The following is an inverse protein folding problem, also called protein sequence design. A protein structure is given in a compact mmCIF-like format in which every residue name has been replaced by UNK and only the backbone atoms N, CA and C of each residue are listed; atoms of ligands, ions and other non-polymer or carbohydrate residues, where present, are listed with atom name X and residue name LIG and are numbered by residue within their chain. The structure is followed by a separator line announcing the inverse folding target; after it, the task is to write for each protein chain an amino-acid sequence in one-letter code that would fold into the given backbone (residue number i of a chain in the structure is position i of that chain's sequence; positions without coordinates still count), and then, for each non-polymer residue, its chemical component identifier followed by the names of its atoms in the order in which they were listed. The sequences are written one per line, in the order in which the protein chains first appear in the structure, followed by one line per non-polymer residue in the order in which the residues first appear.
data_IF_166155322288
#
_entry.id   IF_166155322288
#
_cell.length_a   1.000
_cell.length_b   1.000
_cell.length_c   1.000
_cell.angle_alpha   90.00
_cell.angle_beta   90.00
_cell.angle_gamma   90.00
#
_symmetry.space_group_name_H-M   'P 1'
#
loop_
_entity.id
_entity.type
_entity.pdbx_description
1 polymer ?
#
# COMPACT_ATOMS: atom_id res chain seq x y z
N UNK A 1 6.36 39.51 31.28
CA UNK A 1 6.51 38.61 30.24
C UNK A 1 5.63 38.74 29.12
N UNK A 2 4.60 39.35 29.07
CA UNK A 2 4.03 39.92 27.75
C UNK A 2 4.91 40.46 26.54
N UNK A 3 5.78 41.10 27.41
CA UNK A 3 6.85 42.30 26.22
C UNK A 3 7.47 41.35 25.62
N UNK A 4 7.61 40.14 25.81
CA UNK A 4 8.82 39.11 25.77
C UNK A 4 8.41 37.94 25.53
N UNK A 5 7.25 37.69 24.36
CA UNK A 5 6.89 36.22 23.86
C UNK A 5 7.61 35.37 22.92
N UNK A 6 8.53 36.19 22.08
CA UNK A 6 9.59 36.11 20.83
C UNK A 6 10.93 35.49 21.75
N UNK A 7 11.76 34.63 21.34
CA UNK A 7 12.98 34.33 21.76
C UNK A 7 13.74 34.69 20.62
N UNK A 8 14.85 35.59 21.20
CA UNK A 8 15.95 35.58 19.58
C UNK A 8 17.11 35.18 19.72
N UNK A 9 17.53 35.25 18.68
CA UNK A 9 18.62 34.80 18.47
C UNK A 9 20.12 34.76 19.27
N UNK A 10 20.17 36.19 19.85
CA UNK A 10 21.27 36.74 21.06
C UNK A 10 20.79 35.93 21.77
N UNK A 11 19.38 35.75 22.54
CA UNK A 11 18.84 35.33 23.78
C UNK A 11 19.39 34.05 23.90
N UNK A 12 19.55 32.88 22.66
CA UNK A 12 20.16 31.61 22.57
C UNK A 12 21.86 32.16 23.05
N UNK A 13 22.22 32.72 22.75
CA UNK A 13 24.18 33.13 23.01
C UNK A 13 23.83 33.32 24.42
N UNK A 14 23.14 34.00 25.10
CA UNK A 14 23.03 34.15 26.38
C UNK A 14 22.82 32.90 27.26
N UNK A 15 21.83 32.49 26.53
CA UNK A 15 21.92 31.15 27.15
C UNK A 15 22.33 30.36 27.12
N UNK A 16 23.59 30.03 26.37
CA UNK A 16 24.64 29.57 26.19
C UNK A 16 25.66 29.49 27.16
N UNK A 17 26.50 30.83 27.71
CA UNK A 17 26.76 31.47 28.57
C UNK A 17 26.48 30.94 30.13
N UNK A 18 25.00 31.31 30.18
CA UNK A 18 24.80 31.31 31.44
C UNK A 18 24.27 29.59 31.73
N UNK A 19 24.38 28.71 30.66
CA UNK A 19 23.99 27.31 30.93
C UNK A 19 25.62 26.45 31.23
N UNK A 20 26.83 27.38 30.62
CA UNK A 20 28.28 26.71 30.88
C UNK A 20 28.28 27.01 32.09
N UNK A 21 27.76 28.42 32.50
CA UNK A 21 28.12 29.11 34.44
C UNK A 21 27.68 27.83 35.25
N UNK A 22 26.21 27.71 35.00
CA UNK A 22 25.21 27.16 35.79
C UNK A 22 25.00 25.72 35.90
N UNK A 23 25.31 25.35 34.44
CA UNK A 23 24.35 24.04 34.34
C UNK A 23 22.65 24.17 34.37
N UNK A 24 22.30 25.39 34.01
CA UNK A 24 20.89 25.21 34.28
C UNK A 24 20.28 26.71 33.16
N UNK A 25 19.36 26.43 32.61
CA UNK A 25 19.11 27.38 31.46
C UNK A 25 17.62 28.45 32.25
N UNK A 26 17.49 28.52 33.38
CA UNK A 26 15.92 28.93 33.82
C UNK A 26 16.58 30.71 34.09
N UNK A 27 18.01 30.92 34.82
CA UNK A 27 18.44 32.25 34.74
C UNK A 27 18.65 32.99 33.68
N UNK A 28 18.62 32.53 32.28
CA UNK A 28 18.82 33.23 30.78
C UNK A 28 17.32 34.41 30.81
N UNK A 29 16.40 33.43 31.11
CA UNK A 29 15.20 33.88 31.11
C UNK A 29 14.80 35.21 32.38
N UNK A 30 15.59 35.37 33.64
CA UNK A 30 15.56 35.85 34.43
C UNK A 30 16.58 37.32 33.83
N UNK A 31 17.51 37.44 32.81
CA UNK A 31 17.95 38.76 32.53
C UNK A 31 17.10 38.92 31.82
N UNK A 32 16.47 38.60 30.68
CA UNK A 32 16.00 39.14 29.51
C UNK A 32 14.63 39.68 30.14
N UNK A 33 13.61 38.88 31.06
CA UNK A 33 12.75 39.45 31.95
C UNK A 33 12.90 40.22 33.41
N UNK A 34 13.70 41.23 34.27
CA UNK A 34 14.26 41.14 34.48
C UNK A 34 13.43 41.64 35.77
N UNK A 35 11.71 42.08 35.40
CA UNK A 35 11.18 42.48 37.02
C UNK A 35 10.19 41.26 37.40
N UNK A 36 10.27 40.15 36.18
CA UNK A 36 10.00 38.93 37.07
C UNK A 36 10.99 38.06 37.75
N UNK A 37 12.31 38.44 37.32
CA UNK A 37 13.15 37.52 37.27
C UNK A 37 12.92 36.76 39.29
N UNK A 38 12.45 37.67 39.62
CA UNK A 38 12.72 36.62 41.61
C UNK A 38 11.09 36.03 41.68
N UNK A 39 10.43 35.71 40.85
CA UNK A 39 9.31 34.85 40.68
C UNK A 39 9.24 33.91 39.45
N UNK A 40 9.69 33.66 38.54
CA UNK A 40 10.03 32.74 37.68
C UNK A 40 10.59 31.49 38.56
N UNK A 41 9.90 30.83 37.93
CA UNK A 41 9.86 28.72 38.66
C UNK A 41 9.47 28.67 39.86
N UNK A 42 8.90 30.10 40.84
CA UNK A 42 8.79 29.41 41.68
C UNK A 42 8.24 28.49 41.99
N UNK A 43 8.62 27.75 43.25
CA UNK A 43 7.94 26.40 43.29
C UNK A 43 7.64 25.32 42.42
N UNK A 44 8.48 25.43 41.54
CA UNK A 44 8.40 24.81 40.35
C UNK A 44 9.92 23.70 40.38
N UNK A 45 9.67 22.65 39.74
CA UNK A 45 11.28 22.02 39.66
C UNK A 45 11.51 22.01 37.93
N UNK A 46 12.85 21.67 37.68
CA UNK A 46 13.17 21.48 36.06
C UNK A 46 11.97 20.70 35.03
N UNK A 47 11.73 19.69 35.83
CA UNK A 47 10.62 18.75 35.10
C UNK A 47 9.64 19.48 34.79
N UNK A 48 9.12 20.73 35.74
CA UNK A 48 7.86 21.01 35.37
C UNK A 48 8.23 21.85 33.86
N UNK A 49 9.29 22.37 33.62
CA UNK A 49 9.09 22.97 31.84
C UNK A 49 9.48 22.01 31.13
N UNK A 50 10.46 20.80 31.24
CA UNK A 50 10.84 19.83 30.36
C UNK A 50 10.14 19.16 29.91
N UNK A 51 8.93 18.41 31.05
CA UNK A 51 8.15 17.49 30.38
C UNK A 51 6.89 17.95 29.70
N UNK A 52 6.77 19.27 30.80
CA UNK A 52 5.30 19.98 29.34
C UNK A 52 5.99 20.49 28.67
N UNK A 53 7.11 21.00 28.22
CA UNK A 53 7.18 21.23 26.84
C UNK A 53 7.66 19.93 26.25
N UNK A 54 7.81 19.13 26.59
CA UNK A 54 8.31 17.67 25.85
C UNK A 54 6.56 17.25 25.56
N UNK A 55 5.79 17.09 26.40
CA UNK A 55 4.19 16.39 26.08
C UNK A 55 3.50 17.71 24.66
N UNK A 56 3.81 18.79 25.12
CA UNK A 56 3.66 19.50 23.77
C UNK A 56 3.87 19.42 22.91
N UNK A 57 5.59 19.34 22.55
CA UNK A 57 5.84 19.22 21.40
C UNK A 57 5.36 17.83 20.91
N UNK A 58 5.37 16.96 21.57
CA UNK A 58 4.97 15.30 20.82
C UNK A 58 3.13 15.20 20.92
N UNK A 59 2.78 16.48 20.95
CA UNK A 59 1.24 16.58 20.44
C UNK A 59 1.20 17.58 19.44
N UNK A 60 2.30 18.47 19.30
CA UNK A 60 1.76 19.17 18.24
C UNK A 60 2.43 18.51 16.77
N UNK A 61 3.85 17.46 17.25
CA UNK A 61 4.07 16.39 16.09
C UNK A 61 3.18 15.18 15.60
N UNK A 62 2.31 15.09 17.13
CA UNK A 62 1.16 14.28 16.34
C UNK A 62 0.46 14.40 15.51
N UNK A 63 0.00 16.23 15.53
CA UNK A 63 -0.96 17.07 15.12
C UNK A 63 -0.48 16.78 13.73
N UNK A 64 0.84 16.85 13.68
CA UNK A 64 1.44 17.34 11.74
C UNK A 64 1.44 15.88 11.20
N UNK A 65 1.51 14.65 11.98
CA UNK A 65 1.85 13.95 11.29
C UNK A 65 0.18 13.21 11.33
N UNK A 66 -0.83 13.87 11.99
CA UNK A 66 -2.27 13.19 11.52
C UNK A 66 -2.75 13.43 9.98
N UNK A 67 -2.22 15.01 9.78
CA UNK A 67 -2.71 15.97 9.20
C UNK A 67 -2.54 14.77 7.78
N UNK A 68 -0.97 14.50 7.69
CA UNK A 68 -0.02 13.55 6.50
C UNK A 68 -0.68 12.08 6.09
N UNK A 69 -1.13 11.41 7.49
CA UNK A 69 -1.80 10.41 7.37
C UNK A 69 -2.86 10.46 6.73
N UNK A 70 -3.83 11.33 7.26
CA UNK A 70 -5.46 11.86 6.16
C UNK A 70 -5.19 12.24 4.54
N UNK A 71 -4.36 12.88 4.54
CA UNK A 71 -3.89 12.89 3.18
C UNK A 71 -3.57 11.39 2.25
N UNK A 72 -2.78 10.40 2.60
CA UNK A 72 -2.10 9.55 1.99
C UNK A 72 -3.62 8.67 1.81
N UNK A 73 -4.38 8.50 3.26
CA UNK A 73 -5.35 7.60 2.73
C UNK A 73 -6.18 8.32 2.30
N UNK A 74 -6.66 9.31 2.72
CA UNK A 74 -7.32 9.97 1.38
C UNK A 74 -7.35 9.67 -0.56
N UNK A 75 -5.68 10.16 -0.86
CA UNK A 75 -5.15 9.51 -1.86
C UNK A 75 -5.90 8.23 -2.26
N UNK A 76 -5.46 6.87 -1.26
CA UNK A 76 -5.43 5.37 -1.45
C UNK A 76 -7.21 5.38 -1.46
N UNK A 77 -7.97 6.02 -0.74
CA UNK A 77 -9.37 6.23 -1.35
C UNK A 77 -9.56 6.40 -2.46
N UNK A 78 -9.35 7.60 -3.15
CA UNK A 78 -9.47 7.85 -4.41
C UNK A 78 -8.85 6.80 -5.37
N UNK A 79 -7.64 6.36 -5.23
CA UNK A 79 -7.47 5.54 -5.79
C UNK A 79 -8.42 4.03 -5.79
N UNK A 80 -8.89 3.13 -4.83
CA UNK A 80 -9.25 2.17 -4.54
C UNK A 80 -10.56 2.61 -5.50
N UNK A 81 -11.27 3.98 -5.37
CA UNK A 81 -12.79 4.18 -5.85
C UNK A 81 -12.59 3.81 -7.14
N UNK A 82 -11.52 4.80 -7.97
CA UNK A 82 -11.13 4.72 -9.56
C UNK A 82 -11.14 3.83 -10.12
N UNK A 83 -10.40 2.70 -9.40
CA UNK A 83 -9.65 1.21 -10.24
C UNK A 83 -10.95 0.25 -9.89
N UNK A 84 -11.71 0.38 -8.57
CA UNK A 84 -12.59 -0.80 -7.79
C UNK A 84 -12.93 -2.06 -8.71
N UNK A 85 -13.46 -1.40 -10.31
CA UNK A 85 -13.59 -2.67 -10.91
C UNK A 85 -12.87 -2.68 -12.06
N UNK A 86 -11.53 -2.67 -11.91
CA UNK A 86 -10.39 -3.17 -12.96
C UNK A 86 -10.41 -4.46 -12.27
N UNK A 87 -10.36 -5.86 -13.31
CA UNK A 87 -9.91 -6.92 -12.92
C UNK A 87 -8.07 -7.04 -13.27
N UNK A 88 -7.64 -7.12 -11.76
CA UNK A 88 -6.17 -7.23 -11.91
C UNK A 88 -6.05 -8.76 -11.24
N UNK A 89 -4.61 -9.14 -11.57
CA UNK A 89 -3.74 -10.67 -11.10
C UNK A 89 -3.60 -10.27 -9.37
N UNK A 90 -4.36 -11.54 -8.58
CA UNK A 90 -4.09 -11.73 -7.42
C UNK A 90 -3.05 -12.55 -7.26
N UNK A 91 -2.06 -12.50 -6.30
CA UNK A 91 -0.88 -13.18 -5.69
C UNK A 91 -1.03 -13.15 -4.21
N UNK A 92 -0.74 -15.20 -4.03
CA UNK A 92 -0.37 -15.70 -3.02
C UNK A 92 1.03 -16.09 -3.21
N UNK A 93 1.92 -15.84 -1.91
CA UNK A 93 2.79 -16.78 -2.30
C UNK A 93 3.74 -16.27 -3.52
N UNK A 94 3.80 -15.33 -4.12
CA UNK A 94 4.55 -14.53 -5.77
C UNK A 94 3.89 -15.63 -6.62
N UNK A 95 2.86 -16.27 -6.14
CA UNK A 95 2.22 -17.05 -7.34
C UNK A 95 0.86 -16.50 -7.39
N UNK A 96 0.30 -16.88 -9.02
CA UNK A 96 -1.09 -16.23 -9.30
C UNK A 96 -2.34 -17.25 -8.49
N UNK A 97 -2.47 -16.53 -7.44
CA UNK A 97 -3.72 -17.13 -7.08
C UNK A 97 -4.93 -15.96 -6.71
N UNK A 98 -5.95 -16.99 -6.18
CA UNK A 98 -7.58 -15.69 -5.22
C UNK A 98 -7.90 -15.46 -4.10
N UNK A 99 -7.98 -14.76 -4.32
CA UNK A 99 -8.37 -13.95 -3.33
C UNK A 99 -8.32 -14.31 -1.25
N UNK A 100 -7.97 -13.65 -0.44
CA UNK A 100 -7.64 -13.33 1.10
C UNK A 100 -8.98 -13.49 2.03
N UNK A 101 -9.65 -14.82 2.14
CA UNK A 101 -10.51 -14.64 3.22
C UNK A 101 -9.92 -14.93 4.71
N UNK A 102 -8.88 -15.89 4.73
CA UNK A 102 -8.24 -16.04 5.94
C UNK A 102 -7.22 -15.76 6.49
N UNK A 103 -6.71 -14.73 5.93
CA UNK A 103 -5.70 -13.90 6.45
C UNK A 103 -5.91 -12.32 7.17
N UNK A 104 -7.18 -12.45 6.86
CA UNK A 104 -7.92 -11.16 7.98
C UNK A 104 -8.34 -11.63 9.02
N UNK A 105 -8.95 -12.72 9.00
CA UNK A 105 -9.12 -13.20 10.66
C UNK A 105 -7.86 -13.20 11.23
N UNK A 106 -6.81 -13.94 11.06
CA UNK A 106 -5.55 -14.31 11.76
C UNK A 106 -5.07 -13.25 11.86
N UNK A 107 -4.97 -11.64 10.75
CA UNK A 107 -4.46 -10.57 10.89
C UNK A 107 -5.04 -9.52 12.01
N UNK A 108 -6.45 -9.53 12.32
CA UNK A 108 -7.26 -10.03 13.30
C UNK A 108 -7.30 -9.73 14.80
N UNK A 109 -6.36 -11.29 14.68
CA UNK A 109 -6.61 -12.10 16.10
C UNK A 109 -5.14 -11.42 16.90
N UNK A 110 -3.97 -11.00 15.89
CA UNK A 110 -2.66 -10.27 15.81
C UNK A 110 -3.01 -9.27 16.29
N UNK A 111 -4.04 -8.31 15.82
CA UNK A 111 -4.36 -7.05 16.11
C UNK A 111 -5.21 -7.22 17.52
N UNK A 112 -5.99 -7.61 17.67
CA UNK A 112 -6.41 -7.70 19.12
C UNK A 112 -5.32 -7.87 20.40
N UNK A 113 -4.56 -8.62 19.95
CA UNK A 113 -3.60 -8.93 20.82
C UNK A 113 -2.28 -8.17 21.22
N UNK A 114 -2.19 -7.10 20.43
CA UNK A 114 -1.02 -5.92 21.16
C UNK A 114 -1.45 -4.66 21.82
N UNK A 115 -0.85 -4.54 23.36
CA UNK A 115 -0.47 -3.51 23.88
C UNK A 115 0.65 -2.30 24.02
N UNK A 116 0.39 -1.87 23.78
CA UNK A 116 1.29 -0.48 23.88
C UNK A 116 2.68 -0.42 23.00
N UNK A 117 2.85 0.86 22.49
CA UNK A 117 4.20 1.56 21.59
C UNK A 117 4.69 0.65 20.39
N UNK A 118 3.92 1.27 19.70
CA UNK A 118 4.08 0.48 18.21
C UNK A 118 3.00 1.63 17.17
N UNK A 119 2.72 2.65 17.41
CA UNK A 119 1.92 3.81 15.97
C UNK A 119 3.18 3.88 15.04
N UNK A 120 4.00 4.08 16.06
CA UNK A 120 5.42 4.43 14.69
C UNK A 120 5.65 3.26 13.54
N UNK A 121 5.95 2.34 14.59
CA UNK A 121 6.83 1.21 14.01
C UNK A 121 5.80 0.29 13.24
N UNK A 122 4.60 0.27 13.67
CA UNK A 122 3.18 0.00 12.75
C UNK A 122 2.95 0.75 11.48
N UNK A 123 3.52 1.89 11.35
CA UNK A 123 3.02 3.24 10.47
C UNK A 123 4.25 2.49 9.29
N UNK A 124 6.00 2.86 9.90
CA UNK A 124 6.73 2.20 9.16
C UNK A 124 6.74 0.39 8.29
N UNK A 125 5.96 -0.54 8.93
CA UNK A 125 5.52 -1.45 9.11
C UNK A 125 4.71 -1.43 7.76
N UNK A 126 3.35 -0.61 7.97
CA UNK A 126 2.78 -0.98 6.69
C UNK A 126 2.93 0.17 5.59
N UNK A 127 4.09 1.35 5.83
CA UNK A 127 4.49 1.81 4.78
C UNK A 127 5.64 0.70 3.63
N UNK A 128 6.19 0.18 4.48
CA UNK A 128 7.34 -0.78 4.05
C UNK A 128 6.36 -2.18 3.21
N UNK A 129 5.70 -2.15 3.64
CA UNK A 129 4.23 -3.40 2.68
C UNK A 129 3.77 -3.08 1.64
N UNK A 130 3.09 -1.96 1.45
CA UNK A 130 2.78 -1.20 0.29
C UNK A 130 3.79 -0.45 -0.68
N UNK A 131 5.21 0.07 -0.39
CA UNK A 131 6.39 0.36 -1.09
C UNK A 131 6.45 -1.21 -1.73
N UNK A 132 7.03 -2.37 -1.08
CA UNK A 132 7.31 -3.64 -1.38
C UNK A 132 6.35 -4.05 -2.69
N UNK A 133 4.97 -3.58 -2.71
CA UNK A 133 3.83 -4.24 -3.08
C UNK A 133 4.13 -3.44 -4.62
N UNK A 134 4.45 -2.26 -4.81
CA UNK A 134 4.58 -1.18 -5.45
C UNK A 134 5.45 -1.67 -6.63
N UNK A 135 6.57 -1.88 -6.02
CA UNK A 135 8.09 -2.19 -6.76
C UNK A 135 7.56 -3.80 -7.30
N UNK A 136 6.96 -4.54 -6.66
CA UNK A 136 6.74 -5.69 -7.32
C UNK A 136 5.65 -5.85 -8.94
N UNK A 137 4.60 -4.91 -8.97
CA UNK A 137 4.03 -4.77 -9.51
C UNK A 137 4.60 -3.85 -10.54
N UNK A 138 5.48 -3.09 -10.57
CA UNK A 138 5.72 -2.15 -11.42
C UNK A 138 7.21 -3.08 -11.67
N UNK A 139 7.72 -4.31 -11.10
CA UNK A 139 8.37 -5.58 -12.39
C UNK A 139 7.19 -5.91 -13.23
N UNK A 140 6.11 -6.16 -13.40
CA UNK A 140 5.33 -6.63 -13.87
C UNK A 140 4.75 -5.64 -14.94
N UNK A 141 4.99 -4.15 -14.76
CA UNK A 141 4.32 -3.35 -15.69
C UNK A 141 3.12 -2.77 -15.57
N UNK A 142 2.31 -3.47 -14.21
CA UNK A 142 0.91 -3.19 -13.99
C UNK A 142 1.00 -1.93 -13.31
N UNK A 143 2.24 -1.32 -12.69
CA UNK A 143 1.56 -0.05 -11.96
C UNK A 143 2.79 0.13 -11.53
N UNK A 144 3.18 1.90 -12.29
CA UNK A 144 4.65 2.43 -12.10
C UNK A 144 4.44 3.68 -10.92
N UNK A 145 5.39 3.72 -9.90
CA UNK A 145 5.10 5.07 -8.95
C UNK A 145 5.34 6.18 -10.65
N UNK A 146 5.18 6.95 -9.20
CA UNK A 146 4.64 8.44 -10.55
C UNK A 146 6.23 9.41 -10.66
N UNK A 147 6.18 9.64 -12.09
CA UNK A 147 8.02 10.54 -12.53
C UNK A 147 7.58 12.08 -12.55
N UNK A 148 8.63 12.49 -12.52
CA UNK A 148 8.46 14.08 -12.82
C UNK A 148 9.10 14.20 -14.79
N UNK A 149 8.75 14.94 -15.23
CA UNK A 149 8.97 14.98 -16.81
C UNK A 149 10.37 15.01 -16.99
N UNK A 150 11.66 16.22 -15.94
CA UNK A 150 12.88 15.91 -15.84
C UNK A 150 13.74 15.19 -14.92
N UNK A 151 13.13 14.12 -15.06
CA UNK A 151 13.44 12.60 -13.74
C UNK A 151 14.10 11.99 -15.29
N UNK A 152 15.63 11.59 -14.41
CA UNK A 152 16.17 10.24 -15.33
C UNK A 152 16.73 9.48 -14.53
N UNK A 153 15.55 8.25 -14.88
CA UNK A 153 15.75 7.52 -13.93
C UNK A 153 17.11 6.74 -13.92
N UNK A 154 18.32 6.57 -14.61
CA UNK A 154 19.44 5.75 -15.16
C UNK A 154 20.42 7.07 -15.18
N UNK A 155 21.32 6.88 -14.56
CA UNK A 155 22.65 7.55 -15.41
C UNK A 155 23.27 6.48 -16.72
N UNK A 156 23.06 5.57 -16.80
CA UNK A 156 23.85 4.72 -17.76
C UNK A 156 22.51 3.58 -18.74
N UNK A 157 21.42 4.15 -18.53
CA UNK A 157 20.61 3.09 -19.17
C UNK A 157 19.06 4.14 -19.58
N UNK A 158 18.92 3.84 -20.18
CA UNK A 158 17.54 4.68 -21.06
C UNK A 158 16.12 4.58 -20.64
N UNK A 159 16.48 2.91 -20.40
CA UNK A 159 14.88 2.54 -19.98
C UNK A 159 14.72 2.10 -18.61
N UNK A 160 15.09 2.75 -17.56
CA UNK A 160 15.46 2.32 -15.98
C UNK A 160 14.59 3.32 -15.33
N UNK A 161 13.90 2.67 -13.98
CA UNK A 161 13.63 3.72 -13.00
C UNK A 161 14.71 3.04 -11.77
N UNK A 162 14.47 3.93 -10.92
CA UNK A 162 15.82 4.20 -9.75
C UNK A 162 15.44 2.90 -8.72
N UNK A 163 14.31 2.03 -8.51
CA UNK A 163 13.85 1.67 -7.53
C UNK A 163 14.02 -0.16 -7.62
N UNK A 164 14.16 -0.55 -9.02
CA UNK A 164 14.58 -1.88 -9.35
C UNK A 164 15.47 -2.46 -9.78
N UNK A 165 16.89 -2.11 -9.43
CA UNK A 165 18.11 -2.07 -10.17
C UNK A 165 18.40 -3.10 -9.41
N UNK A 166 18.07 -3.66 -8.62
CA UNK A 166 18.80 -4.75 -7.75
C UNK A 166 17.76 -6.10 -7.86
N UNK A 167 16.39 -6.18 -7.98
CA UNK A 167 15.61 -7.42 -8.33
C UNK A 167 15.81 -7.46 -9.66
N UNK A 168 15.32 -7.14 -10.49
CA UNK A 168 15.47 -6.93 -11.76
C UNK A 168 16.57 -8.49 -12.59
N UNK A 169 17.62 -7.72 -12.22
CA UNK A 169 18.85 -8.76 -12.63
C UNK A 169 18.75 -10.28 -12.43
N UNK A 170 17.60 -10.91 -11.78
CA UNK A 170 17.43 -12.45 -11.49
C UNK A 170 16.70 -13.47 -12.01
N UNK A 171 15.17 -12.52 -12.38
CA UNK A 171 13.82 -12.59 -13.13
C UNK A 171 13.48 -11.85 -14.19
N UNK A 172 14.12 -12.45 -15.60
CA UNK A 172 13.55 -11.98 -16.84
C UNK A 172 13.08 -12.93 -17.83
N UNK A 173 11.81 -13.75 -17.63
CA UNK A 173 10.72 -13.73 -18.72
C UNK A 173 9.75 -12.61 -18.66
N UNK A 174 9.78 -12.39 -20.17
CA UNK A 174 8.61 -11.53 -20.32
C UNK A 174 7.84 -11.42 -19.64
N UNK A 175 6.69 -10.30 -19.46
CA UNK A 175 5.46 -10.05 -18.56
C UNK A 175 4.49 -11.21 -19.05
N UNK A 176 4.33 -12.04 -18.37
CA UNK A 176 3.19 -13.21 -18.25
C UNK A 176 1.76 -12.36 -18.27
N UNK A 177 1.40 -11.84 -19.47
CA UNK A 177 0.28 -10.97 -19.62
C UNK A 177 -1.02 -11.91 -19.33
N UNK A 178 -1.73 -11.18 -17.89
CA UNK A 178 -3.07 -11.70 -17.87
C UNK A 178 -3.53 -12.92 -17.85
N UNK A 179 -3.18 -14.22 -18.01
CA UNK A 179 -3.91 -15.56 -18.54
C UNK A 179 -3.70 -16.24 -17.75
N UNK A 180 -2.67 -16.51 -16.66
CA UNK A 180 -2.54 -17.87 -16.32
C UNK A 180 -3.49 -18.09 -14.55
N UNK A 181 -4.01 -17.02 -14.57
CA UNK A 181 -4.93 -17.23 -13.45
C UNK A 181 -6.51 -17.32 -13.47
N UNK A 182 -6.87 -16.90 -14.41
CA UNK A 182 -8.13 -16.94 -15.04
C UNK A 182 -8.54 -18.75 -15.51
N UNK A 183 -7.49 -19.45 -15.90
CA UNK A 183 -7.61 -21.08 -16.09
C UNK A 183 -7.99 -21.90 -14.54
N UNK A 184 -7.39 -21.83 -13.26
CA UNK A 184 -7.91 -22.38 -12.37
C UNK A 184 -9.68 -22.38 -12.70
N UNK A 185 -10.13 -21.08 -12.11
CA UNK A 185 -11.94 -21.06 -12.06
C UNK A 185 -12.15 -21.32 -13.55
N UNK A 186 -11.47 -21.02 -14.16
CA UNK A 186 -12.06 -21.54 -16.12
C UNK A 186 -12.80 -22.65 -15.71
N UNK A 187 -11.37 -23.58 -15.55
CA UNK A 187 -11.60 -25.05 -15.53
C UNK A 187 -12.64 -25.39 -14.75
N UNK A 188 -12.66 -25.20 -13.28
CA UNK A 188 -14.16 -25.68 -12.52
C UNK A 188 -15.60 -24.91 -13.25
N UNK A 189 -15.40 -23.69 -14.10
CA UNK A 189 -16.48 -23.62 -14.48
C UNK A 189 -16.86 -24.55 -15.76
N UNK A 190 -15.60 -24.80 -16.68
CA UNK A 190 -15.66 -25.82 -18.00
C UNK A 190 -16.21 -27.31 -17.26
N UNK A 191 -15.71 -27.74 -16.13
CA UNK A 191 -16.49 -29.03 -15.62
C UNK A 191 -17.98 -28.72 -15.23
N UNK A 192 -18.52 -27.40 -14.74
CA UNK A 192 -19.86 -27.21 -14.50
C UNK A 192 -20.55 -27.34 -15.79
N UNK A 193 -20.53 -26.93 -16.66
CA UNK A 193 -21.20 -26.17 -17.79
C UNK A 193 -21.32 -27.69 -18.83
N UNK A 194 -20.12 -28.48 -18.24
CA UNK A 194 -19.97 -29.82 -19.05
C UNK A 194 -21.29 -31.02 -18.32
N UNK A 195 -20.85 -30.51 -17.38
CA UNK A 195 -21.60 -31.76 -15.99
C UNK A 195 -23.27 -30.97 -16.46
N UNK A 196 -23.97 -29.70 -16.60
CA UNK A 196 -25.04 -29.24 -16.95
C UNK A 196 -25.38 -29.21 -18.55
N UNK A 197 -24.60 -30.24 -18.75
CA UNK A 197 -24.90 -30.41 -20.32
C UNK A 197 -24.58 -32.43 -20.63
N UNK A 198 -24.99 -32.47 -19.23
CA UNK A 198 -24.95 -34.75 -19.30
C UNK A 198 -23.38 -34.70 -19.18
N UNK A 199 -22.40 -34.52 -19.28
CA UNK A 199 -21.58 -34.96 -19.04
C UNK A 199 -21.04 -35.42 -17.39
N UNK A 200 -20.12 -36.75 -17.32
CA UNK A 200 -19.69 -36.83 -16.24
C UNK A 200 -18.57 -35.46 -15.52
N UNK A 201 -18.75 -35.55 -14.80
CA UNK A 201 -17.54 -34.23 -13.99
C UNK A 201 -16.29 -35.44 -13.93
N UNK A 202 -16.25 -36.47 -13.74
CA UNK A 202 -15.15 -37.10 -13.56
C UNK A 202 -14.24 -37.37 -15.01
N UNK A 203 -15.20 -37.37 -15.60
CA UNK A 203 -14.17 -37.50 -17.11
C UNK A 203 -14.16 -35.99 -17.91
N UNK A 204 -14.89 -34.88 -17.20
CA UNK A 204 -14.19 -33.42 -17.66
C UNK A 204 -13.30 -33.22 -16.71
N UNK A 205 -12.74 -33.48 -15.75
CA UNK A 205 -11.77 -33.11 -14.99
C UNK A 205 -10.41 -33.84 -15.51
N UNK A 206 -10.86 -35.23 -16.03
CA UNK A 206 -9.40 -35.78 -16.16
C UNK A 206 -8.94 -34.96 -17.36
N UNK A 207 -10.08 -35.19 -18.44
CA UNK A 207 -9.77 -34.91 -19.62
C UNK A 207 -8.91 -32.89 -19.44
N UNK A 208 -9.50 -32.38 -19.07
CA UNK A 208 -8.91 -30.68 -18.31
C UNK A 208 -7.95 -30.77 -18.08
N UNK A 209 -7.31 -31.55 -16.90
CA UNK A 209 -6.13 -32.03 -16.32
C UNK A 209 -4.72 -32.34 -17.31
N UNK A 210 -5.33 -33.32 -18.22
CA UNK A 210 -4.24 -33.45 -18.84
C UNK A 210 -4.11 -32.71 -20.01
N UNK A 211 -4.77 -31.43 -20.83
CA UNK A 211 -4.59 -30.75 -21.56
C UNK A 211 -3.81 -29.43 -20.82
N UNK A 212 -3.93 -28.94 -19.42
CA UNK A 212 -3.94 -28.23 -18.44
C UNK A 212 -2.47 -28.72 -18.33
N UNK A 213 -1.59 -30.04 -17.87
CA UNK A 213 -0.39 -30.43 -17.87
C UNK A 213 0.45 -30.04 -19.26
N UNK A 214 -0.72 -30.36 -20.50
CA UNK A 214 0.47 -30.13 -21.89
C UNK A 214 0.62 -28.52 -21.84
N UNK A 215 -0.37 -27.47 -21.36
CA UNK A 215 -0.17 -26.69 -21.41
C UNK A 215 0.84 -25.53 -20.50
N UNK A 216 0.94 -26.57 -19.38
CA UNK A 216 2.39 -25.84 -18.80
C UNK A 216 3.10 -26.28 -18.36
N UNK A 217 3.14 -27.38 -19.40
CA UNK A 217 4.94 -27.80 -19.78
C UNK A 217 5.34 -27.10 -20.86
N UNK A 218 4.34 -26.80 -21.90
CA UNK A 218 4.92 -25.47 -23.21
C UNK A 218 5.12 -24.12 -22.48
N UNK A 219 4.51 -24.06 -21.32
CA UNK A 219 4.59 -22.98 -20.78
C UNK A 219 6.45 -22.88 -20.11
N UNK A 220 6.08 -23.64 -19.04
CA UNK A 220 7.37 -23.54 -18.28
C UNK A 220 8.70 -23.80 -19.09
N UNK A 221 8.65 -25.02 -19.78
CA UNK A 221 9.71 -25.91 -20.89
C UNK A 221 10.63 -25.02 -21.82
N UNK A 222 9.05 -24.63 -22.44
CA UNK A 222 9.51 -24.10 -24.18
C UNK A 222 9.76 -22.66 -23.80
N UNK A 223 8.90 -21.96 -22.79
CA UNK A 223 8.88 -20.50 -22.90
C UNK A 223 7.81 -20.16 -23.89
N UNK A 224 6.67 -20.70 -23.80
CA UNK A 224 5.84 -20.38 -25.26
C UNK A 224 4.41 -19.98 -24.48
N UNK A 225 3.75 -19.23 -24.89
CA UNK A 225 2.68 -18.62 -24.42
C UNK A 225 1.66 -19.82 -23.95
N UNK A 226 0.68 -19.81 -23.13
CA UNK A 226 -0.11 -20.35 -22.74
C UNK A 226 -1.30 -20.63 -23.90
N UNK A 227 -1.10 -22.29 -24.24
CA UNK A 227 -2.14 -22.79 -24.94
C UNK A 227 -3.27 -23.67 -24.57
N UNK A 228 -3.69 -23.60 -23.12
CA UNK A 228 -4.92 -24.26 -23.36
C UNK A 228 -6.06 -23.66 -23.39
N UNK A 229 -6.42 -23.21 -24.01
CA UNK A 229 -7.74 -22.22 -24.43
C UNK A 229 -7.64 -22.76 -25.96
N UNK A 230 -6.68 -22.94 -26.83
CA UNK A 230 -6.89 -23.33 -27.85
C UNK A 230 -6.73 -24.97 -28.10
N UNK A 231 -6.42 -26.02 -27.07
CA UNK A 231 -6.47 -27.20 -27.30
C UNK A 231 -7.53 -27.51 -26.37
N UNK A 232 -8.11 -26.70 -26.09
CA UNK A 232 -9.90 -26.87 -25.53
C UNK A 232 -10.57 -26.80 -26.77
N UNK A 233 -10.51 -25.77 -27.81
CA UNK A 233 -11.01 -25.65 -28.80
C UNK A 233 -11.04 -26.87 -29.93
N UNK A 234 -9.71 -27.51 -29.88
CA UNK A 234 -9.70 -28.75 -30.91
C UNK A 234 -9.76 -29.92 -30.21
N UNK A 235 -10.20 -29.77 -28.86
CA UNK A 235 -10.52 -31.02 -28.43
C UNK A 235 -12.15 -31.95 -28.66
N UNK A 236 -12.33 -32.39 -29.23
CA UNK A 236 -13.95 -32.47 -29.49
C UNK A 236 -14.84 -33.39 -28.58
N UNK A 237 -14.29 -33.84 -26.99
CA UNK A 237 -14.83 -33.72 -25.80
C UNK A 237 -15.31 -32.58 -25.56
N UNK A 238 -15.10 -31.51 -25.52
CA UNK A 238 -15.16 -29.85 -25.16
C UNK A 238 -15.88 -29.60 -25.91
N UNK A 239 -16.78 -30.03 -27.39
CA UNK A 239 -17.51 -29.35 -28.58
C UNK A 239 -18.45 -28.98 -27.31
N UNK A 240 -19.37 -29.47 -26.79
CA UNK A 240 -20.33 -28.71 -25.84
C UNK A 240 -19.93 -27.25 -25.43
N UNK A 241 -19.18 -27.04 -24.98
CA UNK A 241 -18.73 -25.55 -24.43
C UNK A 241 -17.69 -24.54 -25.26
N UNK A 242 -17.73 -24.75 -26.56
CA UNK A 242 -16.83 -24.39 -27.11
C UNK A 242 -17.55 -22.75 -27.89
N UNK A 243 -18.72 -22.40 -28.06
CA UNK A 243 -19.10 -21.52 -27.73
C UNK A 243 -19.49 -20.41 -26.78
N UNK A 244 -19.41 -21.34 -25.62
CA UNK A 244 -19.69 -20.01 -24.20
C UNK A 244 -18.10 -19.92 -23.88
N UNK A 245 -17.34 -20.73 -24.60
CA UNK A 245 -15.35 -20.72 -23.82
C UNK A 245 -15.10 -19.03 -24.25
N UNK A 246 -15.11 -18.34 -25.01
CA UNK A 246 -15.27 -17.20 -24.89
C UNK A 246 -15.49 -16.06 -23.24
N UNK A 247 -16.56 -16.14 -23.58
CA UNK A 247 -17.35 -15.52 -22.43
C UNK A 247 -17.16 -16.07 -21.31
N UNK A 248 -17.02 -17.28 -20.54
CA UNK A 248 -16.42 -17.63 -20.05
C UNK A 248 -14.80 -17.21 -19.65
N UNK A 249 -14.28 -15.98 -20.54
CA UNK A 249 -12.79 -15.89 -20.17
C UNK A 249 -12.90 -14.40 -19.65
N UNK A 250 -13.75 -13.81 -19.94
CA UNK A 250 -14.07 -12.57 -19.08
C UNK A 250 -13.85 -12.23 -17.90
N UNK A 251 -12.76 -11.21 -17.79
CA UNK A 251 -12.65 -10.83 -15.93
C UNK A 251 -13.22 -10.23 -15.25
N UNK A 252 -14.25 -9.71 -15.82
CA UNK A 252 -14.89 -9.28 -14.72
C UNK A 252 -16.11 -10.22 -14.04
N UNK A 253 -15.92 -11.64 -14.56
CA UNK A 253 -16.81 -12.94 -13.95
C UNK A 253 -15.91 -13.45 -12.74
N UNK A 254 -14.57 -12.73 -12.78
CA UNK A 254 -13.61 -13.18 -11.63
C UNK A 254 -13.54 -12.48 -10.74
N UNK A 255 -14.23 -11.21 -10.51
CA UNK A 255 -13.31 -10.55 -9.48
C UNK A 255 -14.48 -10.65 -8.14
N UNK A 256 -15.67 -11.23 -8.29
CA UNK A 256 -16.52 -11.64 -6.99
C UNK A 256 -16.84 -9.97 -6.66
N UNK A 257 -16.84 -10.17 -5.08
CA UNK A 257 -17.68 -9.19 -4.71
C UNK A 257 -16.43 -7.67 -4.30
N UNK A 258 -15.57 -7.96 -4.90
CA UNK A 258 -14.39 -6.91 -4.95
C UNK A 258 -14.77 -5.70 -5.04
N UNK A 259 -15.56 -4.89 -5.55
CA UNK A 259 -16.20 -3.42 -5.86
C UNK A 259 -17.11 -3.44 -4.31
N UNK A 260 -17.76 -4.03 -4.20
CA UNK A 260 -18.94 -4.05 -3.04
C UNK A 260 -18.30 -3.92 -2.10
N UNK A 261 -16.82 -4.38 -1.49
CA UNK A 261 -15.95 -4.16 -0.72
C UNK A 261 -15.44 -3.04 -0.69
N UNK A 262 -14.97 -2.48 -2.01
CA UNK A 262 -13.97 -1.84 -2.16
C UNK A 262 -14.93 -0.53 -0.88
N UNK A 263 -16.16 -0.49 -1.74
CA UNK A 263 -16.89 0.74 -1.63
C UNK A 263 -17.60 0.44 0.02
N UNK A 264 -17.58 -0.34 0.52
CA UNK A 264 -17.74 -0.42 1.93
C UNK A 264 -16.79 -0.15 2.70
N UNK A 265 -15.73 -0.31 2.43
CA UNK A 265 -14.21 0.11 3.30
C UNK A 265 -13.82 1.57 3.09
N UNK A 266 -13.95 1.85 1.42
CA UNK A 266 -13.62 3.32 1.75
C UNK A 266 -14.76 4.33 2.38
N UNK A 267 -16.19 3.80 2.28
CA UNK A 267 -17.13 4.52 2.74
C UNK A 267 -16.55 5.00 4.49
N UNK A 268 -16.50 3.71 4.63
CA UNK A 268 -16.16 3.71 6.60
C UNK A 268 -14.78 4.65 6.42
N UNK A 269 -13.72 4.38 5.97
CA UNK A 269 -12.06 4.80 5.53
C UNK A 269 -13.11 6.91 5.45
N UNK A 270 -13.58 7.05 4.50
CA UNK A 270 -14.27 8.71 4.65
C UNK A 270 -14.95 9.14 5.64
N UNK A 271 -16.02 8.20 6.36
CA UNK A 271 -16.23 8.84 7.57
C UNK A 271 -15.11 9.17 8.97
N UNK A 272 -14.26 8.31 9.00
CA UNK A 272 -13.32 8.55 9.46
C UNK A 272 -12.53 9.87 9.30
N UNK A 273 -12.02 10.30 8.09
CA UNK A 273 -11.58 11.22 7.65
C UNK A 273 -12.14 12.75 7.26
N UNK A 274 -13.61 12.61 7.83
CA UNK A 274 -14.21 13.96 7.95
C UNK A 274 -13.28 15.16 8.62
N UNK A 275 -13.11 14.31 10.40
CA UNK A 275 -12.41 16.07 10.58
C UNK A 275 -11.39 16.32 10.55
N UNK A 276 -10.61 15.49 9.58
CA UNK A 276 -9.02 16.08 8.65
C UNK A 276 -9.30 16.76 7.53
N UNK A 277 -10.65 16.59 6.58
CA UNK A 277 -11.10 17.61 5.71
C UNK A 277 -10.38 18.38 4.91
N UNK A 278 -10.58 19.49 5.90
CA UNK A 278 -9.28 20.58 5.78
C UNK A 278 -8.07 20.77 5.59
N UNK A 279 -7.69 19.51 6.31
CA UNK A 279 -6.35 19.40 6.51
C UNK A 279 -5.62 18.70 5.22
N UNK A 280 -6.47 17.70 4.64
CA UNK A 280 -5.99 17.20 3.26
C UNK A 280 -6.84 17.98 2.20
N UNK A 281 -7.38 19.06 2.30
CA UNK A 281 -7.19 19.92 1.20
C UNK A 281 -5.90 20.98 1.13
N UNK A 282 -5.66 21.96 2.30
CA UNK A 282 -4.57 22.55 2.27
C UNK A 282 -3.07 21.65 2.09
N UNK A 283 -2.89 20.43 2.30
CA UNK A 283 -2.03 19.83 1.68
C UNK A 283 -1.80 19.83 0.19
N UNK A 284 -1.01 20.02 -0.31
CA UNK A 284 -0.52 19.84 -1.77
C UNK A 284 -0.19 17.88 -1.75
N UNK A 285 -0.90 17.62 -2.48
CA UNK A 285 -0.32 15.99 -3.53
C UNK A 285 0.60 16.95 -3.99
N UNK A 286 1.49 16.12 -3.80
CA UNK A 286 2.80 16.07 -4.54
C UNK A 286 2.39 16.14 -6.10
N UNK A 287 1.71 17.30 -7.06
CA UNK A 287 1.22 17.10 -8.40
C UNK A 287 2.14 16.51 -9.55
N UNK A 288 2.14 15.37 -9.94
CA UNK A 288 2.06 15.13 -10.73
C UNK A 288 1.98 16.03 -12.17
N UNK A 289 2.86 16.94 -12.71
CA UNK A 289 2.29 17.15 -14.17
C UNK A 289 2.19 16.12 -15.06
N UNK A 290 1.21 15.75 -15.57
CA UNK A 290 0.49 15.20 -16.56
C UNK A 290 1.52 15.35 -18.28
#
# INVERSE_FOLDING_TARGET
MEAHLTVTDEEFDIARVEEQKRRHHVHTYGIVAPSAAGIIHLGATSCFVTDNTELILMRDALDLLLSRIAKVLNNLIQFAMEWKAEPALSWTHLQAAQHLMFDLENIEQVREGLKFRGAQAGLGSTAQKICGDIRLLANWREIEEPFETSQIGSSAMMERTLDDSAIRRIDIPEPFNSHVIQLVRLIFQIIMKLAAKGVSRQEAHEQIRVLSHQAGYVVKHEGKPNDLVSRIKSAEFFRPVWDELDDMLRAELYIGRSVEIVERFCGIAEEKLKPYKSSVEKLATAELVV
#
